data_IF_086893014583
#
_entry.id   IF_086893014583
#
_cell.length_a   1.000
_cell.length_b   1.000
_cell.length_c   1.000
_cell.angle_alpha   90.00
_cell.angle_beta   90.00
_cell.angle_gamma   90.00
#
_symmetry.space_group_name_H-M   'P 1'
#
loop_
_entity.id
_entity.type
_entity.pdbx_description
1 polymer ?
#
# COMPACT_ATOMS: atom_id res chain seq x y z
N UNK A 1 -19.02 -5.88 -17.96
CA UNK A 1 -18.85 -4.38 -17.23
C UNK A 1 -18.17 -4.67 -16.14
N UNK A 2 -16.74 -5.72 -16.05
CA UNK A 2 -15.95 -6.47 -15.33
C UNK A 2 -15.49 -5.01 -14.88
N UNK A 3 -14.59 -4.48 -15.97
CA UNK A 3 -13.34 -3.45 -15.83
C UNK A 3 -13.71 -2.00 -15.17
N UNK A 4 -15.07 -1.77 -14.97
CA UNK A 4 -15.56 -0.60 -14.63
C UNK A 4 -15.72 -0.54 -12.49
N UNK A 5 -15.92 -1.85 -12.89
CA UNK A 5 -16.60 -2.23 -11.28
C UNK A 5 -15.10 -2.43 -10.82
N UNK A 6 -13.86 -3.07 -11.05
CA UNK A 6 -12.64 -3.22 -10.57
C UNK A 6 -11.80 -1.87 -10.12
N UNK A 7 -12.10 -0.96 -11.14
CA UNK A 7 -11.70 0.57 -10.94
C UNK A 7 -12.56 1.38 -9.42
N UNK A 8 -13.89 1.10 -9.50
CA UNK A 8 -14.66 1.35 -8.54
C UNK A 8 -14.12 0.84 -7.22
N UNK A 9 -14.48 -0.70 -7.02
CA UNK A 9 -13.60 -1.25 -5.91
C UNK A 9 -12.41 -0.89 -5.37
N UNK A 10 -11.72 -0.36 -6.28
CA UNK A 10 -10.11 -0.23 -6.08
C UNK A 10 -9.69 0.96 -5.32
N UNK A 11 -10.74 1.99 -5.98
CA UNK A 11 -10.48 3.12 -5.30
C UNK A 11 -10.89 3.25 -3.83
N UNK A 12 -11.71 2.17 -3.44
CA UNK A 12 -12.10 2.37 -1.82
C UNK A 12 -11.45 1.28 -1.37
N UNK A 13 -10.72 0.36 -1.77
CA UNK A 13 -9.84 -0.80 -1.22
C UNK A 13 -7.98 -0.68 -1.77
N UNK A 14 -7.82 0.61 -0.91
CA UNK A 14 -6.61 1.29 -1.59
C UNK A 14 -5.47 0.12 -1.21
N UNK A 15 -5.36 -0.43 0.26
CA UNK A 15 -4.36 -1.53 0.74
C UNK A 15 -4.35 -2.83 0.31
N UNK A 16 -5.40 -3.22 -0.47
CA UNK A 16 -5.65 -4.28 -1.22
C UNK A 16 -4.72 -4.88 -2.60
N UNK A 17 -4.39 -5.93 -2.73
CA UNK A 17 -3.30 -6.52 -4.10
C UNK A 17 -4.85 -6.09 -5.14
N UNK A 18 -4.42 -5.21 -6.14
CA UNK A 18 -4.87 -5.88 -7.55
C UNK A 18 -5.46 -6.65 -7.83
N UNK A 19 -4.67 -7.67 -7.62
CA UNK A 19 -4.95 -8.88 -8.52
C UNK A 19 -6.03 -9.93 -7.58
N UNK A 20 -5.90 -9.28 -6.26
CA UNK A 20 -7.27 -10.47 -5.22
C UNK A 20 -8.42 -9.56 -5.54
N UNK A 21 -8.73 -8.16 -6.18
CA UNK A 21 -10.00 -7.53 -6.38
C UNK A 21 -10.39 -7.79 -7.92
N UNK A 22 -9.26 -8.15 -8.69
CA UNK A 22 -10.30 -8.82 -10.12
C UNK A 22 -10.19 -10.24 -10.07
N UNK A 23 -10.19 -10.73 -9.02
CA UNK A 23 -9.94 -12.86 -8.89
C UNK A 23 -11.20 -12.45 -8.30
N UNK A 24 -11.77 -11.86 -7.58
CA UNK A 24 -13.02 -11.71 -6.47
C UNK A 24 -14.34 -10.97 -7.60
N UNK A 25 -13.65 -9.92 -8.31
CA UNK A 25 -14.96 -9.27 -8.93
C UNK A 25 -15.51 -10.35 -10.10
N UNK A 26 -14.08 -11.14 -10.78
CA UNK A 26 -13.77 -11.90 -11.92
C UNK A 26 -15.03 -13.42 -11.37
N UNK A 27 -14.60 -13.87 -10.59
CA UNK A 27 -15.46 -15.16 -9.67
C UNK A 27 -17.20 -14.60 -9.60
N UNK A 28 -17.59 -13.26 -9.13
CA UNK A 28 -18.75 -12.90 -9.12
C UNK A 28 -19.67 -13.41 -9.94
N UNK A 29 -19.00 -11.77 -10.80
CA UNK A 29 -19.31 -12.59 -12.42
C UNK A 29 -19.58 -13.23 -13.49
N UNK A 30 -18.87 -14.50 -13.28
CA UNK A 30 -18.83 -15.74 -13.85
C UNK A 30 -20.22 -16.89 -13.22
N UNK A 31 -20.30 -16.14 -12.31
CA UNK A 31 -21.95 -16.97 -11.46
C UNK A 31 -22.90 -16.89 -12.55
N UNK A 32 -22.88 -15.82 -13.29
CA UNK A 32 -24.30 -15.76 -13.88
C UNK A 32 -24.10 -16.22 -15.74
N UNK A 33 -25.56 -16.98 -15.81
CA UNK A 33 -25.56 -17.53 -16.91
C UNK A 33 -26.33 -16.85 -18.41
N UNK A 34 -26.10 -17.01 -19.23
CA UNK A 34 -24.33 -17.33 -20.20
C UNK A 34 -23.46 -16.60 -19.61
N UNK A 35 -22.66 -17.31 -19.74
CA UNK A 35 -20.94 -16.93 -19.68
C UNK A 35 -20.90 -16.36 -20.62
N UNK A 36 -20.31 -15.05 -20.72
CA UNK A 36 -19.64 -14.01 -22.02
C UNK A 36 -18.65 -14.63 -22.47
N UNK A 37 -18.44 -15.03 -23.92
CA UNK A 37 -17.79 -15.73 -24.92
C UNK A 37 -16.55 -14.95 -24.54
N UNK A 38 -16.04 -13.93 -24.12
CA UNK A 38 -14.88 -13.38 -23.91
C UNK A 38 -14.38 -12.97 -22.55
N UNK A 39 -13.84 -13.73 -21.63
CA UNK A 39 -13.16 -13.35 -20.24
C UNK A 39 -11.84 -12.16 -20.37
N UNK A 40 -12.21 -10.92 -19.91
CA UNK A 40 -11.18 -10.26 -20.02
C UNK A 40 -9.79 -10.74 -18.95
N UNK A 41 -8.63 -10.88 -19.72
CA UNK A 41 -7.41 -10.98 -19.50
C UNK A 41 -7.01 -10.50 -17.68
N UNK A 42 -6.89 -11.36 -16.58
CA UNK A 42 -6.87 -10.95 -14.97
C UNK A 42 -6.01 -9.57 -15.08
N UNK A 43 -4.45 -10.27 -15.61
CA UNK A 43 -3.48 -9.48 -15.95
C UNK A 43 -3.53 -8.18 -16.39
N UNK A 44 -4.46 -8.14 -17.03
CA UNK A 44 -4.64 -6.46 -17.95
C UNK A 44 -5.54 -5.60 -16.71
N UNK A 45 -5.99 -6.09 -16.45
CA UNK A 45 -7.17 -5.34 -15.89
C UNK A 45 -6.33 -5.17 -14.18
N UNK A 46 -5.62 -6.21 -13.78
CA UNK A 46 -4.93 -5.37 -12.43
C UNK A 46 -3.50 -4.62 -12.69
N UNK A 47 -3.12 -4.61 -13.63
CA UNK A 47 -2.21 -3.42 -14.54
C UNK A 47 -3.26 -2.14 -14.88
N UNK A 48 -4.45 -2.39 -15.06
CA UNK A 48 -5.40 -0.98 -15.62
C UNK A 48 -6.07 -0.33 -14.13
N UNK A 49 -5.98 -1.10 -12.81
CA UNK A 49 -6.32 -0.91 -11.94
C UNK A 49 -5.37 0.08 -11.29
N UNK A 50 -3.59 -1.32 -10.92
CA UNK A 50 -2.81 -0.14 -10.50
C UNK A 50 -2.69 1.14 -11.40
N UNK A 51 -2.34 1.53 -12.41
CA UNK A 51 -2.27 2.53 -13.46
C UNK A 51 -3.26 3.52 -12.44
N UNK A 52 -4.83 3.56 -12.52
CA UNK A 52 -5.67 4.07 -11.64
C UNK A 52 -5.35 4.75 -10.76
N UNK A 53 -4.71 3.60 -9.84
CA UNK A 53 -4.05 4.32 -8.65
C UNK A 53 -3.18 5.05 -8.40
N UNK A 54 -2.27 5.10 -9.34
CA UNK A 54 -1.15 5.80 -9.45
C UNK A 54 -1.22 7.05 -9.61
N UNK A 55 -2.26 7.54 -9.79
CA UNK A 55 -3.06 9.60 -9.72
C UNK A 55 -3.39 9.35 -8.24
N UNK A 56 -3.81 8.35 -7.41
CA UNK A 56 -3.65 8.67 -5.91
C UNK A 56 -3.25 8.32 -4.99
N UNK A 57 -1.62 7.83 -5.40
CA UNK A 57 -0.47 7.88 -4.46
C UNK A 57 0.14 9.35 -4.61
N UNK A 58 0.49 9.51 -2.48
CA UNK A 58 1.26 10.67 -2.19
C UNK A 58 1.92 10.78 -2.64
N UNK A 59 1.74 12.57 -2.29
CA UNK A 59 3.22 12.89 -2.88
C UNK A 59 4.33 12.11 -2.44
N UNK A 60 5.36 12.37 -2.95
CA UNK A 60 6.76 11.93 -2.14
C UNK A 60 7.00 12.66 -1.33
N UNK A 61 7.39 12.44 0.23
CA UNK A 61 8.01 13.06 0.96
C UNK A 61 9.40 13.88 0.82
N UNK A 62 9.64 15.27 1.02
CA UNK A 62 10.82 15.80 0.03
C UNK A 62 11.78 15.75 1.28
N UNK A 63 11.27 15.93 2.50
CA UNK A 63 12.33 16.63 3.65
C UNK A 63 11.59 15.31 4.76
N UNK A 64 12.55 15.33 6.29
CA UNK A 64 12.26 14.85 7.77
C UNK A 64 11.35 15.86 8.25
N UNK A 65 10.50 16.79 7.29
CA UNK A 65 9.65 17.54 8.72
C UNK A 65 8.84 17.69 7.79
N UNK A 66 8.31 16.82 6.37
CA UNK A 66 7.05 16.61 6.07
C UNK A 66 5.85 15.81 6.48
N UNK A 67 4.53 16.49 7.05
CA UNK A 67 3.43 15.88 7.74
C UNK A 67 3.40 14.42 6.74
N UNK A 68 3.31 13.00 7.57
CA UNK A 68 3.16 12.43 7.07
C UNK A 68 1.08 11.97 7.07
N UNK A 69 0.65 11.76 5.32
CA UNK A 69 -0.30 11.65 5.15
C UNK A 69 -1.00 9.88 5.60
N UNK A 70 -1.29 10.17 7.12
CA UNK A 70 -2.08 9.30 7.74
C UNK A 70 -3.38 8.28 6.87
N UNK A 71 -3.70 8.78 6.10
CA UNK A 71 -4.83 7.92 5.32
C UNK A 71 -4.29 7.28 4.19
N UNK A 72 -3.02 7.16 3.89
CA UNK A 72 -2.19 6.33 3.16
C UNK A 72 -1.56 5.47 3.88
N UNK A 73 -1.39 4.97 4.83
CA UNK A 73 -1.01 4.12 5.57
C UNK A 73 -2.18 3.15 6.31
N UNK A 74 -1.70 1.88 6.42
CA UNK A 74 -2.83 0.80 7.08
C UNK A 74 -2.98 1.29 8.55
N UNK A 75 -4.04 1.21 9.25
CA UNK A 75 -4.37 1.39 10.70
C UNK A 75 -3.74 0.97 11.31
N UNK A 76 -3.46 -0.33 11.11
CA UNK A 76 -2.15 -1.21 12.30
C UNK A 76 -0.85 -1.32 11.67
N UNK A 77 -0.33 -0.18 11.09
CA UNK A 77 1.14 -0.78 10.65
C UNK A 77 1.98 0.89 10.87
N UNK A 78 0.98 2.12 11.26
CA UNK A 78 2.17 2.72 11.93
C UNK A 78 1.76 2.77 13.42
N UNK A 79 3.19 2.44 13.93
CA UNK A 79 3.19 2.69 15.72
C UNK A 79 3.21 3.85 16.24
N UNK A 80 4.42 4.82 15.66
CA UNK A 80 3.78 5.79 16.10
C UNK A 80 5.36 6.91 15.80
N UNK A 81 4.76 7.96 15.57
CA UNK A 81 5.29 9.12 14.73
C UNK A 81 5.73 10.27 15.85
N UNK A 82 7.50 9.80 15.41
CA UNK A 82 8.21 10.83 16.94
C UNK A 82 8.45 12.43 16.42
N UNK A 83 8.71 13.27 16.67
CA UNK A 83 9.07 14.75 16.38
C UNK A 83 10.09 14.80 17.68
N UNK A 84 11.20 15.04 17.20
CA UNK A 84 12.59 15.30 17.99
C UNK A 84 12.04 16.91 17.83
N UNK A 85 12.12 17.47 18.82
CA UNK A 85 12.04 19.29 18.89
C UNK A 85 13.40 19.50 19.29
N UNK A 86 13.27 20.65 18.34
CA UNK A 86 15.13 21.08 18.43
C UNK A 86 15.97 20.60 17.07
N UNK A 87 15.42 19.67 16.85
CA UNK A 87 16.37 18.71 15.47
C UNK A 87 15.92 18.53 14.02
N UNK A 88 14.65 18.78 14.22
CA UNK A 88 13.50 19.18 12.76
C UNK A 88 13.31 17.52 12.09
N UNK A 89 13.49 16.65 13.48
CA UNK A 89 14.06 15.28 12.59
C UNK A 89 12.84 14.01 13.22
N UNK A 90 11.75 13.93 12.20
CA UNK A 90 10.53 12.91 12.71
C UNK A 90 11.20 11.30 12.38
N UNK A 91 10.65 10.49 13.24
CA UNK A 91 10.92 9.14 13.31
C UNK A 91 9.44 8.55 13.11
N UNK A 92 9.83 7.57 12.32
CA UNK A 92 8.81 6.68 12.09
C UNK A 92 8.57 5.43 12.38
N UNK A 93 7.55 4.51 13.40
CA UNK A 93 7.63 3.65 13.45
C UNK A 93 6.96 2.86 13.09
N UNK A 94 6.95 1.88 12.05
CA UNK A 94 6.44 0.98 11.24
C UNK A 94 6.30 -0.74 11.92
N UNK A 95 5.78 -0.99 11.64
CA UNK A 95 5.13 -2.77 11.42
C UNK A 95 3.78 -3.14 11.55
N UNK A 96 3.83 -4.41 10.92
CA UNK A 96 2.57 -4.82 11.14
C UNK A 96 2.29 -5.76 12.30
N UNK A 97 0.91 -5.96 12.51
CA UNK A 97 0.87 -7.07 14.11
C UNK A 97 1.63 -8.70 14.17
N UNK A 98 1.57 -9.08 12.53
CA UNK A 98 2.23 -10.24 12.41
C UNK A 98 3.83 -10.17 12.30
N UNK A 99 4.16 -8.89 12.14
CA UNK A 99 5.82 -8.70 12.41
C UNK A 99 6.39 -8.31 13.88
N UNK A 100 5.59 -7.91 14.49
CA UNK A 100 5.69 -7.78 16.43
C UNK A 100 5.15 -9.39 16.98
N UNK A 101 4.64 -10.10 16.13
CA UNK A 101 4.38 -11.37 17.04
C UNK A 101 5.56 -12.26 16.73
N UNK A 102 5.97 -12.10 15.30
CA UNK A 102 7.20 -12.79 15.03
C UNK A 102 8.50 -12.46 15.86
N UNK A 103 8.22 -11.21 16.12
CA UNK A 103 9.61 -10.28 16.79
C UNK A 103 9.38 -10.60 18.18
N UNK A 104 8.49 -10.67 19.04
CA UNK A 104 7.64 -10.90 20.49
C UNK A 104 8.43 -12.63 20.55
N UNK A 105 8.38 -13.66 19.85
CA UNK A 105 8.56 -15.04 19.65
C UNK A 105 9.64 -15.18 19.23
N UNK A 106 10.62 -14.33 18.51
CA UNK A 106 12.16 -14.95 18.23
C UNK A 106 13.16 -14.30 19.30
N UNK A 107 13.64 -15.59 19.29
CA UNK A 107 15.04 -16.12 20.61
C UNK A 107 16.26 -14.81 20.46
N UNK A 108 16.48 -14.33 19.01
CA UNK A 108 17.34 -13.56 18.41
C UNK A 108 16.88 -13.05 17.44
N UNK A 109 17.05 -11.51 17.90
CA UNK A 109 16.88 -10.66 16.98
C UNK A 109 18.08 -10.13 15.57
N UNK A 110 17.99 -9.95 14.40
CA UNK A 110 18.94 -9.66 13.16
C UNK A 110 18.23 -8.38 12.52
N UNK A 111 19.07 -6.99 12.61
CA UNK A 111 18.41 -6.09 12.17
C UNK A 111 19.85 -5.96 10.42
N UNK A 112 19.11 -5.57 9.55
CA UNK A 112 19.33 -5.23 8.37
C UNK A 112 19.23 -3.76 8.31
N UNK A 113 20.39 -3.00 8.47
CA UNK A 113 20.19 -1.27 8.51
C UNK A 113 20.44 -0.90 6.71
N UNK A 114 19.41 -0.64 6.38
CA UNK A 114 20.11 0.79 4.59
C UNK A 114 20.55 2.04 5.34
N UNK A 115 21.61 2.38 5.46
CA UNK A 115 21.95 3.81 5.68
C UNK A 115 22.11 4.48 4.50
N UNK A 116 20.58 5.45 4.17
CA UNK A 116 20.88 6.48 3.07
C UNK A 116 21.25 7.71 3.58
N UNK A 117 22.91 7.99 3.44
CA UNK A 117 23.02 9.22 4.01
C UNK A 117 22.56 10.23 2.65
N UNK A 118 21.52 11.49 3.20
CA UNK A 118 21.23 12.18 2.56
C UNK A 118 21.84 13.62 2.85
N UNK A 119 22.87 13.81 2.33
CA UNK A 119 23.03 15.60 2.25
C UNK A 119 22.57 16.70 2.20
N UNK A 120 23.16 17.79 2.94
CA UNK A 120 22.01 18.87 2.27
C UNK A 120 23.06 19.45 1.13
N UNK A 121 21.99 19.96 0.05
CA UNK A 121 20.95 20.78 -0.11
C UNK A 121 19.92 19.96 -1.18
N UNK A 122 19.14 18.95 -0.26
CA UNK A 122 18.10 18.58 -1.40
C UNK A 122 17.20 19.72 -1.63
N UNK A 123 17.21 20.24 -3.36
CA UNK A 123 15.75 20.71 -3.67
C UNK A 123 15.10 19.95 -3.76
#
# INVERSE_FOLDING_TARGET
MTGAEVKKRAKNEVFRSAMTIVEEVMAKNTTSDPLPCSLPNPYNLSRADNRNRQGKKPTHLRDLTSNLDKNHVPDDFLLEDIFVYGMCTCHLIISSLKQKDILKDARTWYCDVTFRVVKDPFT
#
